data_IF_283655727547
#
_entry.id   IF_283655727547
#
_cell.length_a   1.000
_cell.length_b   1.000
_cell.length_c   1.000
_cell.angle_alpha   90.00
_cell.angle_beta   90.00
_cell.angle_gamma   90.00
#
_symmetry.space_group_name_H-M   'P 1'
#
loop_
_entity.id
_entity.type
_entity.pdbx_description
1 polymer ?
#
# COMPACT_ATOMS: atom_id res chain seq x y z
N UNK A 1 1.65 -12.16 21.01
CA UNK A 1 2.39 -11.58 20.10
C UNK A 1 0.71 -11.92 18.89
N UNK A 2 0.44 -10.57 18.81
CA UNK A 2 -0.55 -10.80 17.74
C UNK A 2 -0.15 -11.00 16.65
N UNK A 3 -0.09 -11.38 15.57
CA UNK A 3 0.50 -11.20 14.00
C UNK A 3 -0.56 -10.58 13.14
N UNK A 4 0.07 -9.37 12.71
CA UNK A 4 -1.09 -8.64 12.00
C UNK A 4 -0.31 -8.92 10.65
N UNK A 5 -1.79 -8.84 9.40
CA UNK A 5 -0.97 -8.59 8.11
C UNK A 5 -1.91 -7.91 7.68
N UNK A 6 -1.25 -7.06 6.90
CA UNK A 6 -1.35 -6.12 5.72
C UNK A 6 -1.79 -6.63 4.32
N UNK A 7 -2.40 -5.58 3.67
CA UNK A 7 -2.69 -5.71 1.95
C UNK A 7 -1.63 -4.98 1.37
N UNK A 8 -0.68 -5.72 1.31
CA UNK A 8 0.48 -4.93 0.47
C UNK A 8 0.51 -4.33 -1.15
N UNK A 9 0.32 -3.02 -1.78
CA UNK A 9 0.66 -3.37 -3.07
C UNK A 9 1.95 -2.54 -3.28
N UNK A 10 2.55 -3.19 -4.40
CA UNK A 10 3.80 -2.96 -4.83
C UNK A 10 3.83 -2.75 -6.14
N UNK A 11 4.14 -0.90 -6.20
CA UNK A 11 4.08 0.16 -7.65
C UNK A 11 5.25 -0.10 -8.10
N UNK A 12 5.47 0.11 -9.49
CA UNK A 12 7.00 0.39 -9.91
C UNK A 12 6.25 1.87 -10.60
N UNK A 13 6.90 2.74 -10.38
CA UNK A 13 6.61 4.55 -10.85
C UNK A 13 7.79 4.44 -11.82
N UNK A 14 7.54 5.08 -13.06
CA UNK A 14 8.79 5.00 -13.80
C UNK A 14 8.52 6.69 -14.57
N UNK A 15 9.95 7.80 -14.25
CA UNK A 15 9.54 9.01 -14.45
C UNK A 15 9.25 9.21 -16.33
N UNK A 16 8.99 10.70 -16.33
CA UNK A 16 8.60 10.99 -17.77
C UNK A 16 10.26 10.84 -18.48
N UNK A 17 11.07 11.13 -18.14
CA UNK A 17 12.81 11.25 -18.38
C UNK A 17 12.96 10.08 -19.14
N UNK A 18 12.33 9.07 -18.53
CA UNK A 18 12.87 7.65 -19.54
C UNK A 18 14.02 7.19 -19.12
N UNK A 19 14.79 7.68 -18.30
CA UNK A 19 16.14 7.00 -17.46
C UNK A 19 15.53 6.14 -16.22
N UNK A 20 15.43 4.67 -16.24
CA UNK A 20 15.60 3.31 -16.02
C UNK A 20 15.57 3.23 -14.32
N UNK A 21 15.03 3.97 -13.74
CA UNK A 21 14.53 4.18 -12.33
C UNK A 21 13.21 4.00 -12.31
N UNK A 22 12.87 2.97 -12.26
CA UNK A 22 11.51 2.27 -11.54
C UNK A 22 11.85 2.32 -9.74
N UNK A 23 10.95 3.48 -9.95
CA UNK A 23 10.86 3.78 -8.01
C UNK A 23 10.04 2.86 -7.46
N UNK A 24 10.18 1.74 -6.38
CA UNK A 24 9.47 1.07 -6.10
C UNK A 24 8.65 1.11 -4.58
N UNK A 25 7.46 2.02 -4.84
CA UNK A 25 6.62 2.25 -3.55
C UNK A 25 5.55 0.68 -2.81
N UNK A 26 5.82 0.95 -1.90
CA UNK A 26 4.80 -0.14 -1.07
C UNK A 26 3.81 0.30 -0.45
N UNK A 27 2.66 0.27 -0.78
CA UNK A 27 1.43 0.68 -0.01
C UNK A 27 1.08 0.01 0.77
N UNK A 28 0.60 -0.15 2.51
CA UNK A 28 -0.29 -0.88 3.31
C UNK A 28 -0.76 -0.48 3.39
N UNK A 29 -2.21 -0.93 2.92
CA UNK A 29 -4.07 -0.33 3.20
C UNK A 29 -4.72 -0.95 4.06
N UNK A 30 -5.07 -1.69 4.10
CA UNK A 30 -5.55 -2.94 5.26
C UNK A 30 -4.99 -3.94 6.21
N UNK A 31 -5.76 -3.81 7.25
CA UNK A 31 -5.15 -4.61 8.76
C UNK A 31 -5.93 -5.89 8.22
N UNK A 32 -5.40 -6.88 8.75
CA UNK A 32 -5.80 -8.29 8.80
C UNK A 32 -5.40 -9.28 10.33
N UNK A 33 -6.20 -9.67 10.90
CA UNK A 33 -5.81 -10.33 11.82
C UNK A 33 -5.14 -11.98 11.48
N UNK A 34 -5.21 -12.18 10.36
CA UNK A 34 -4.90 -13.63 10.03
C UNK A 34 -4.44 -13.10 8.33
N UNK A 35 -3.27 -14.32 8.18
CA UNK A 35 -2.98 -14.07 7.00
C UNK A 35 -3.94 -15.10 5.65
N UNK A 36 -4.91 -15.64 6.03
CA UNK A 36 -6.22 -16.01 5.50
C UNK A 36 -7.45 -14.64 5.04
N UNK A 37 -7.49 -14.36 5.90
CA UNK A 37 -8.36 -13.03 5.78
C UNK A 37 -8.36 -12.28 4.90
N UNK A 38 -6.77 -12.24 4.89
CA UNK A 38 -6.14 -11.14 3.98
C UNK A 38 -6.10 -11.88 2.69
N UNK A 39 -6.28 -12.97 2.16
CA UNK A 39 -5.96 -13.62 1.17
C UNK A 39 -7.08 -13.83 0.57
N UNK A 40 -8.19 -14.70 1.31
CA UNK A 40 -9.15 -14.22 0.89
C UNK A 40 -10.04 -12.84 0.30
N UNK A 41 -10.09 -12.03 1.41
CA UNK A 41 -10.16 -10.55 0.67
C UNK A 41 -9.53 -10.26 -0.67
N UNK A 42 -8.39 -10.60 -1.00
CA UNK A 42 -7.73 -10.35 -2.12
C UNK A 42 -8.08 -11.04 -2.85
N UNK A 43 -8.53 -12.30 -2.79
CA UNK A 43 -9.48 -13.02 -4.00
C UNK A 43 -10.33 -12.82 -4.25
N UNK A 44 -11.23 -12.46 -3.19
CA UNK A 44 -11.98 -12.05 -3.77
C UNK A 44 -12.85 -10.54 -4.50
N UNK A 45 -11.44 -9.57 -4.12
CA UNK A 45 -11.19 -8.32 -4.98
C UNK A 45 -10.18 -7.89 -5.59
N UNK A 46 -9.58 -8.90 -6.14
CA UNK A 46 -8.54 -8.68 -6.74
C UNK A 46 -8.57 -7.62 -8.19
N UNK A 47 -9.44 -8.00 -8.87
CA UNK A 47 -9.76 -7.22 -9.92
C UNK A 47 -9.86 -5.63 -10.27
N UNK A 48 -11.14 -5.33 -8.86
CA UNK A 48 -11.11 -4.18 -8.49
C UNK A 48 -10.06 -3.74 -7.89
N UNK A 49 -9.29 -4.25 -6.72
CA UNK A 49 -7.94 -3.82 -6.25
C UNK A 49 -7.12 -3.36 -7.34
N UNK A 50 -6.81 -4.11 -8.20
CA UNK A 50 -5.41 -3.54 -9.28
C UNK A 50 -5.69 -2.69 -9.98
N UNK A 51 -7.24 -2.28 -10.46
CA UNK A 51 -7.63 -1.49 -11.00
C UNK A 51 -7.64 -0.10 -10.39
N UNK A 52 -8.24 -0.06 -9.33
CA UNK A 52 -8.16 1.44 -8.35
C UNK A 52 -7.25 1.90 -7.82
N UNK A 53 -6.54 0.78 -7.63
CA UNK A 53 -5.04 1.15 -6.83
C UNK A 53 -4.19 1.62 -7.62
N UNK A 54 -4.16 1.84 -9.21
CA UNK A 54 -3.23 2.35 -9.83
C UNK A 54 -3.94 3.46 -10.47
N UNK A 55 -4.96 3.35 -10.57
CA UNK A 55 -6.04 4.87 -11.38
C UNK A 55 -5.59 6.05 -9.56
N UNK A 56 -5.88 5.19 -8.64
CA UNK A 56 -5.84 6.96 -7.58
C UNK A 56 -4.32 6.62 -7.26
N UNK A 57 -3.43 6.06 -7.68
CA UNK A 57 -1.70 6.21 -7.60
C UNK A 57 -0.91 7.26 -8.56
N UNK A 58 -2.27 7.02 -9.90
CA UNK A 58 -1.52 7.30 -11.17
C UNK A 58 -2.42 9.10 -11.03
N UNK A 59 -3.04 8.91 -10.23
CA UNK A 59 -4.06 10.69 -10.23
C UNK A 59 -3.19 11.50 -8.85
N UNK A 60 -2.41 10.89 -8.55
CA UNK A 60 -1.73 11.65 -7.53
C UNK A 60 -0.32 12.59 -8.02
N UNK A 61 -0.16 11.73 -9.01
CA UNK A 61 1.12 11.98 -9.76
C UNK A 61 1.11 12.97 -11.02
N UNK A 62 2.35 14.00 -11.23
CA UNK A 62 2.27 14.65 -12.16
C UNK A 62 2.12 13.80 -13.50
N UNK A 63 1.81 14.64 -14.54
CA UNK A 63 1.83 14.41 -15.63
C UNK A 63 2.92 13.53 -16.44
N UNK A 64 3.04 12.48 -17.18
CA UNK A 64 4.11 12.20 -18.04
C UNK A 64 5.06 11.07 -16.85
N UNK A 65 4.65 10.98 -15.68
CA UNK A 65 4.71 9.96 -14.54
C UNK A 65 3.96 8.10 -15.28
N UNK A 66 4.43 6.92 -15.23
CA UNK A 66 3.49 5.96 -15.19
C UNK A 66 3.75 4.77 -14.12
N UNK A 67 2.22 4.93 -13.58
CA UNK A 67 2.49 3.81 -12.64
C UNK A 67 2.22 2.56 -13.20
N UNK A 68 3.35 1.40 -12.83
CA UNK A 68 2.96 -0.09 -12.79
C UNK A 68 2.77 -0.73 -11.76
N UNK A 69 1.49 -1.31 -11.69
CA UNK A 69 1.67 -2.42 -10.14
C UNK A 69 2.30 -3.66 -10.97
N UNK A 70 3.27 -4.04 -10.25
CA UNK A 70 4.11 -5.25 -9.76
C UNK A 70 3.30 -6.36 -9.30
N UNK A 71 2.95 -6.10 -7.98
CA UNK A 71 2.35 -7.12 -7.11
C UNK A 71 1.54 -6.41 -6.25
N UNK A 72 0.83 -7.44 -6.17
CA UNK A 72 -0.48 -6.94 -4.84
C UNK A 72 -0.55 -8.68 -3.87
N UNK A 73 -0.65 -8.09 -2.62
CA UNK A 73 -0.45 -9.48 -1.93
C UNK A 73 -0.56 -9.25 -0.15
N UNK A 74 -0.54 -10.37 0.30
CA UNK A 74 -0.95 -9.96 1.94
C UNK A 74 0.79 -10.17 2.64
N UNK A 75 1.51 -8.96 3.27
CA UNK A 75 2.79 -9.73 3.57
C UNK A 75 2.79 -8.73 5.36
N UNK A 76 3.38 -9.36 6.14
CA UNK A 76 3.78 -8.45 7.44
C UNK A 76 4.13 -7.39 7.24
N UNK A 77 3.40 -5.91 7.79
CA UNK A 77 4.48 -5.58 7.70
C UNK A 77 5.90 -5.11 8.29
N UNK A 78 6.73 -4.69 7.15
CA UNK A 78 8.26 -4.73 7.98
C UNK A 78 8.19 -3.84 8.75
N UNK A 79 8.18 -4.26 10.67
CA UNK A 79 8.05 -3.60 11.14
C UNK A 79 8.13 -2.07 11.51
N UNK A 80 6.29 -1.92 11.10
CA UNK A 80 6.11 -0.80 12.03
C UNK A 80 6.32 -1.28 13.32
N UNK A 81 7.44 -0.70 13.88
CA UNK A 81 7.24 -0.09 15.25
C UNK A 81 6.34 0.99 15.65
N UNK A 82 5.02 1.09 15.40
CA UNK A 82 4.44 1.69 15.18
C UNK A 82 4.48 2.02 17.02
N UNK A 83 5.50 3.12 17.31
CA UNK A 83 5.68 3.23 18.82
C UNK A 83 4.30 4.11 18.94
N UNK A 84 2.61 3.45 19.13
CA UNK A 84 1.40 4.39 20.09
C UNK A 84 1.94 5.80 20.52
N UNK A 85 2.17 6.66 19.90
CA UNK A 85 2.29 7.67 20.56
C UNK A 85 0.91 7.92 20.91
N UNK A 86 0.87 7.31 22.04
CA UNK A 86 -0.57 7.92 22.68
C UNK A 86 -0.17 9.48 23.30
N UNK A 87 -0.49 10.28 22.71
CA UNK A 87 -0.34 11.38 22.75
C UNK A 87 -0.75 12.42 21.92
N UNK A 88 -2.36 12.45 22.16
CA UNK A 88 -2.91 13.59 21.54
C UNK A 88 -2.91 14.44 23.04
N UNK A 89 -2.31 15.34 22.50
CA UNK A 89 -2.73 16.81 23.24
C UNK A 89 -3.96 16.99 23.37
N UNK A 90 -4.84 16.90 24.37
CA UNK A 90 -6.21 17.66 24.44
C UNK A 90 -5.87 19.21 24.44
N UNK A 91 -6.37 20.19 23.88
CA UNK A 91 -6.24 21.53 23.81
C UNK A 91 -7.45 21.78 24.66
N UNK A 92 -6.74 22.33 25.71
CA UNK A 92 -7.73 23.42 26.54
C UNK A 92 -7.68 24.52 26.31
N UNK A 93 -9.15 25.20 25.71
CA UNK A 93 -10.05 26.45 25.39
C UNK A 93 -9.89 27.21 26.92
#
# INVERSE_FOLDING_TARGET
MIEIFMLLFNFAVITPEGDQREEIINVYSRIFDTKQECNDFLNNWEGTIKGRGVEALQDMLKDGYVVKLKYVGCAKPASLEVKATDDIPESPE
#
